data_IF_412645697833
#
_entry.id   IF_412645697833
#
_cell.length_a   1.000
_cell.length_b   1.000
_cell.length_c   1.000
_cell.angle_alpha   90.00
_cell.angle_beta   90.00
_cell.angle_gamma   90.00
#
_symmetry.space_group_name_H-M   'P 1'
#
loop_
_entity.id
_entity.type
_entity.pdbx_description
1 polymer ?
#
# COMPACT_ATOMS: atom_id res chain seq x y z
N UNK A 1 -13.13 17.73 -0.32
CA UNK A 1 -12.18 17.64 -1.34
C UNK A 1 -10.88 17.60 -0.80
N UNK A 2 -10.80 15.93 -0.73
CA UNK A 2 -9.33 15.97 -0.13
C UNK A 2 -8.21 15.86 -1.23
N UNK A 3 -6.95 15.78 -1.19
CA UNK A 3 -5.47 15.95 -2.15
C UNK A 3 -4.68 14.52 -1.62
N UNK A 4 -4.28 14.44 -2.58
CA UNK A 4 -3.91 12.62 -2.76
C UNK A 4 -2.08 12.86 -3.26
N UNK A 5 -1.57 12.76 -2.24
CA UNK A 5 0.08 12.54 -2.49
C UNK A 5 0.90 11.15 -2.76
N UNK A 6 1.51 10.95 -3.34
CA UNK A 6 2.72 9.53 -3.11
C UNK A 6 3.72 9.98 -2.14
N UNK A 7 4.30 9.34 -1.20
CA UNK A 7 5.33 9.39 -0.48
C UNK A 7 6.45 9.47 -0.63
N UNK A 8 6.60 7.68 -0.95
CA UNK A 8 7.60 6.78 -1.48
C UNK A 8 6.77 5.63 -2.05
N UNK A 9 7.52 4.79 -3.05
CA UNK A 9 7.56 3.68 -4.12
C UNK A 9 8.86 2.94 -3.76
N UNK A 10 8.87 1.75 -3.81
CA UNK A 10 10.09 1.00 -4.03
C UNK A 10 9.12 -0.76 -4.67
N UNK A 11 10.60 -1.64 -4.91
CA UNK A 11 10.62 -2.97 -5.43
C UNK A 11 10.95 -3.92 -4.32
N UNK A 12 10.50 -4.91 -4.40
CA UNK A 12 10.73 -6.42 -3.64
C UNK A 12 10.25 -7.55 -4.01
N UNK A 13 11.30 -8.72 -4.11
CA UNK A 13 10.85 -9.88 -4.72
C UNK A 13 10.77 -11.09 -3.40
N UNK A 14 9.53 -10.91 -2.71
CA UNK A 14 9.24 -11.75 -1.68
C UNK A 14 9.03 -13.15 -1.65
N UNK A 15 9.13 -13.52 -2.71
CA UNK A 15 8.54 -14.94 -2.98
C UNK A 15 10.56 -15.78 -3.12
N UNK A 16 10.54 -16.97 -2.24
CA UNK A 16 11.63 -17.60 -2.21
C UNK A 16 11.01 -18.67 -2.70
N UNK A 17 9.64 -19.06 -3.18
CA UNK A 17 9.53 -20.22 -4.00
C UNK A 17 9.82 -20.43 -5.59
N UNK A 18 9.86 -21.60 -5.81
CA UNK A 18 10.80 -21.77 -7.36
C UNK A 18 10.42 -20.71 -8.68
N UNK A 19 8.84 -21.40 -8.57
CA UNK A 19 8.01 -20.63 -9.45
C UNK A 19 7.22 -19.34 -9.16
N UNK A 20 7.85 -18.38 -8.17
CA UNK A 20 7.04 -17.13 -7.79
C UNK A 20 8.87 -16.12 -7.52
N UNK A 21 9.57 -16.87 -7.36
CA UNK A 21 11.10 -16.08 -7.13
C UNK A 21 11.38 -14.78 -8.37
N UNK A 22 11.08 -14.88 -9.34
CA UNK A 22 11.35 -13.79 -10.38
C UNK A 22 9.77 -12.35 -10.16
N UNK A 23 8.63 -13.09 -9.56
CA UNK A 23 7.75 -12.06 -9.48
C UNK A 23 8.47 -10.68 -8.53
N UNK A 24 8.23 -9.48 -8.83
CA UNK A 24 8.39 -8.21 -8.06
C UNK A 24 6.67 -7.63 -8.14
N UNK A 25 7.39 -7.43 -6.53
CA UNK A 25 5.95 -6.72 -6.33
C UNK A 25 5.82 -5.11 -6.12
N UNK A 26 5.82 -4.23 -6.28
CA UNK A 26 5.45 -3.09 -6.01
C UNK A 26 4.63 -2.50 -5.48
N UNK A 27 5.23 -1.40 -4.20
CA UNK A 27 4.98 -0.81 -3.21
C UNK A 27 4.92 0.28 -2.97
N UNK A 28 3.70 0.95 -2.49
CA UNK A 28 4.02 2.48 -2.50
C UNK A 28 3.03 2.89 -1.26
N UNK A 29 3.40 3.92 -0.82
CA UNK A 29 2.95 4.68 0.53
C UNK A 29 1.91 6.24 -0.11
N UNK A 30 0.44 6.32 -0.22
CA UNK A 30 -0.54 6.99 -0.30
C UNK A 30 -0.84 7.76 0.74
N UNK A 31 -0.64 9.36 0.69
CA UNK A 31 -0.96 10.55 1.83
C UNK A 31 -2.22 10.93 1.13
N UNK A 32 -3.89 10.65 1.78
CA UNK A 32 -4.97 11.46 1.56
C UNK A 32 -5.24 12.51 3.01
N UNK A 33 -5.08 13.87 2.69
CA UNK A 33 -5.07 14.57 3.59
C UNK A 33 -6.42 15.34 3.17
N UNK A 34 -7.55 15.39 4.29
CA UNK A 34 -8.72 16.08 4.42
C UNK A 34 -8.38 17.51 4.71
N UNK A 35 -10.00 18.58 4.39
CA UNK A 35 -9.83 19.82 4.78
C UNK A 35 -9.66 20.13 6.39
N UNK A 36 -10.48 19.25 7.05
CA UNK A 36 -10.38 19.30 8.41
C UNK A 36 -8.56 19.10 9.23
N UNK A 37 -7.60 18.59 8.16
CA UNK A 37 -6.39 18.27 8.58
C UNK A 37 -6.47 17.09 8.94
N UNK A 38 -7.62 16.26 9.23
CA UNK A 38 -7.69 14.61 9.08
C UNK A 38 -7.12 14.21 8.24
N UNK A 39 -6.20 13.00 7.95
CA UNK A 39 -5.35 12.52 7.00
C UNK A 39 -4.90 10.73 7.22
N UNK A 40 -5.24 10.13 5.79
CA UNK A 40 -4.94 9.09 5.95
C UNK A 40 -3.80 8.54 5.23
N UNK A 41 -2.96 7.52 5.61
CA UNK A 41 -2.05 6.75 4.73
C UNK A 41 -2.23 5.30 4.54
N UNK A 42 -2.06 4.78 3.88
CA UNK A 42 -2.55 4.05 2.82
C UNK A 42 -0.76 3.32 2.21
N UNK A 43 -0.82 2.09 2.65
CA UNK A 43 0.16 1.42 2.13
C UNK A 43 -0.25 0.74 1.12
N UNK A 44 -0.04 1.07 -0.63
CA UNK A 44 -0.76 0.17 -1.67
C UNK A 44 0.69 -0.96 -2.14
N UNK A 45 -0.17 -2.15 -2.81
CA UNK A 45 0.91 -3.23 -3.52
C UNK A 45 0.25 -3.68 -4.43
N UNK A 46 1.23 -4.04 -5.73
CA UNK A 46 0.80 -4.36 -6.92
C UNK A 46 1.55 -5.54 -7.55
N UNK A 47 1.19 -6.05 -8.35
CA UNK A 47 2.53 -7.21 -8.99
C UNK A 47 2.26 -7.22 -10.57
N UNK A 48 2.44 -7.22 -11.67
CA UNK A 48 2.21 -7.17 -13.19
C UNK A 48 2.57 -9.15 -13.25
N UNK A 49 2.62 -9.64 -12.11
CA UNK A 49 3.38 -11.28 -12.54
C UNK A 49 2.33 -12.13 -12.20
N UNK A 50 1.61 -13.42 -13.45
CA UNK A 50 0.62 -13.88 -13.32
C UNK A 50 0.86 -14.36 -11.93
N UNK A 51 2.21 -15.36 -11.32
CA UNK A 51 2.32 -15.96 -10.37
C UNK A 51 2.85 -15.32 -8.89
N UNK A 52 2.35 -13.90 -8.53
CA UNK A 52 2.11 -12.35 -7.23
C UNK A 52 0.82 -13.16 -7.24
N UNK A 53 0.98 -13.21 -5.99
CA UNK A 53 -0.30 -12.72 -4.83
C UNK A 53 -0.96 -11.65 -5.17
N UNK A 54 -0.36 -10.75 -5.51
CA UNK A 54 -0.65 -9.41 -5.40
C UNK A 54 -1.59 -9.26 -6.80
N UNK A 55 -2.65 -7.99 -6.72
CA UNK A 55 -3.22 -7.98 -8.26
C UNK A 55 -2.24 -6.61 -8.78
N UNK A 56 -2.98 -7.32 -10.33
CA UNK A 56 -2.23 -6.05 -11.29
C UNK A 56 -2.50 -4.23 -11.05
N UNK A 57 -3.60 -4.51 -10.66
CA UNK A 57 -3.71 -3.05 -9.47
C UNK A 57 -3.35 -3.03 -8.39
N UNK A 58 -3.49 -1.67 -8.13
CA UNK A 58 -3.04 -1.16 -6.85
C UNK A 58 -4.07 -1.66 -5.96
N UNK A 59 -3.55 -2.28 -5.00
CA UNK A 59 -4.45 -2.95 -3.85
C UNK A 59 -4.06 -2.50 -2.55
N UNK A 60 -5.07 -2.55 -1.45
CA UNK A 60 -4.26 -2.23 -0.14
C UNK A 60 -3.93 -2.97 0.80
N UNK A 61 -2.48 -2.92 0.94
CA UNK A 61 -1.54 -3.50 1.98
C UNK A 61 -2.27 -3.38 3.43
N UNK A 62 -2.06 -2.08 3.91
CA UNK A 62 -2.52 -1.76 5.08
C UNK A 62 -2.95 0.15 4.91
N UNK A 63 -3.50 0.38 5.89
CA UNK A 63 -3.66 1.58 5.92
C UNK A 63 -3.55 2.12 7.68
N UNK A 64 -3.65 3.39 8.13
CA UNK A 64 -3.93 4.51 9.02
C UNK A 64 -4.76 5.64 9.00
N UNK A 65 -5.35 5.60 9.71
CA UNK A 65 -5.94 7.02 9.97
C UNK A 65 -5.14 8.13 11.08
N UNK A 66 -5.26 9.12 10.95
CA UNK A 66 -4.41 10.15 11.27
C UNK A 66 -5.80 11.22 12.02
N UNK A 67 -6.49 11.79 13.14
CA UNK A 67 -7.11 12.17 13.85
C UNK A 67 -6.62 12.67 15.07
N UNK A 68 -6.23 13.98 14.76
CA UNK A 68 -5.37 15.32 15.44
C UNK A 68 -3.99 14.75 15.60
N UNK A 69 -3.75 13.97 17.04
CA UNK A 69 -2.79 13.67 17.73
C UNK A 69 -2.51 11.86 17.51
N UNK A 70 -3.65 11.35 17.08
CA UNK A 70 -4.12 9.85 17.05
C UNK A 70 -3.85 8.97 15.78
N UNK A 71 -3.30 8.08 15.62
CA UNK A 71 -2.99 7.62 14.63
C UNK A 71 -3.35 5.67 14.78
N UNK A 72 -4.34 5.19 14.11
CA UNK A 72 -4.90 4.53 14.73
C UNK A 72 -5.20 3.33 13.02
N UNK A 73 -5.05 2.00 13.30
CA UNK A 73 -4.58 0.75 12.11
C UNK A 73 -5.92 0.63 11.43
N UNK A 74 -6.59 1.03 10.48
CA UNK A 74 -7.77 0.74 9.94
C UNK A 74 -8.12 -0.66 9.31
N UNK A 75 -7.11 -1.20 9.06
CA UNK A 75 -7.33 -2.50 8.26
C UNK A 75 -6.50 -2.87 7.03
N UNK A 76 -6.51 -3.74 6.26
CA UNK A 76 -5.75 -3.85 5.00
C UNK A 76 -5.37 -5.45 4.77
N UNK A 77 -4.95 -5.88 3.63
CA UNK A 77 -4.82 -7.49 3.41
C UNK A 77 -3.16 -8.21 3.71
N UNK A 78 -3.06 -7.96 5.03
CA UNK A 78 -1.47 -7.61 5.16
C UNK A 78 -1.50 -9.76 5.07
N UNK A 79 -2.12 -10.53 4.24
CA UNK A 79 -1.78 -11.99 4.63
C UNK A 79 -0.68 -12.16 3.48
#
# INVERSE_FOLDING_TARGET
MSFTRQICEWEERPYTSYDRRRAVVQHRIVLEVYRDGNSDIRHEVRSDYEEAKESAEWSLYEAYEIRGSRVDYVGGDRR
#
